data_IF_337024111435
#
_entry.id   IF_337024111435
#
_cell.length_a   1.000
_cell.length_b   1.000
_cell.length_c   1.000
_cell.angle_alpha   90.00
_cell.angle_beta   90.00
_cell.angle_gamma   90.00
#
_symmetry.space_group_name_H-M   'P 1'
#
loop_
_entity.id
_entity.type
_entity.pdbx_description
1 polymer ?
#
# COMPACT_ATOMS: atom_id res chain seq x y z
N UNK A 1 8.83 0.99 -15.54
CA UNK A 1 7.62 0.71 -16.36
C UNK A 1 6.29 1.88 -16.17
N UNK A 2 6.18 2.51 -17.29
CA UNK A 2 5.08 3.66 -16.98
C UNK A 2 3.82 2.90 -16.86
N UNK A 3 3.26 3.70 -16.11
CA UNK A 3 1.97 3.23 -15.39
C UNK A 3 0.88 3.25 -16.44
N UNK A 4 0.41 2.11 -15.74
CA UNK A 4 -0.74 2.03 -17.39
C UNK A 4 -1.91 2.46 -16.58
N UNK A 5 -2.57 2.73 -17.25
CA UNK A 5 -4.66 3.60 -16.82
C UNK A 5 -5.26 2.85 -17.30
N UNK A 6 -6.30 2.84 -16.59
CA UNK A 6 -8.12 2.30 -17.31
C UNK A 6 -8.25 3.34 -18.08
N UNK A 7 -8.38 3.08 -19.26
CA UNK A 7 -9.40 3.62 -20.67
C UNK A 7 -11.07 3.77 -19.63
N UNK A 8 -11.64 4.97 -20.44
CA UNK A 8 -13.30 4.68 -19.91
C UNK A 8 -13.56 3.74 -20.06
N UNK A 9 -13.92 3.30 -21.13
CA UNK A 9 -14.39 1.56 -21.43
C UNK A 9 -14.41 0.79 -20.49
N UNK A 10 -13.01 0.87 -20.07
CA UNK A 10 -12.67 -0.10 -18.99
C UNK A 10 -12.88 0.28 -17.76
N UNK A 11 -13.03 1.66 -17.01
CA UNK A 11 -13.52 2.13 -15.99
C UNK A 11 -14.95 1.93 -15.76
N UNK A 12 -15.65 2.11 -16.93
CA UNK A 12 -16.83 1.83 -17.27
C UNK A 12 -17.42 0.24 -16.41
N UNK A 13 -16.66 -0.70 -16.98
CA UNK A 13 -16.84 -1.71 -17.44
C UNK A 13 -16.54 -3.14 -16.40
N UNK A 14 -15.69 -2.00 -14.97
CA UNK A 14 -15.05 -2.36 -13.89
C UNK A 14 -16.07 -1.95 -13.00
N UNK A 15 -16.88 -0.45 -12.81
CA UNK A 15 -18.37 -0.27 -12.55
C UNK A 15 -19.02 -0.98 -12.29
N UNK A 16 -19.78 -1.53 -13.40
CA UNK A 16 -20.93 -2.15 -13.67
C UNK A 16 -20.58 -3.78 -13.08
N UNK A 17 -19.29 -4.61 -13.28
CA UNK A 17 -18.57 -5.25 -12.58
C UNK A 17 -19.10 -5.08 -10.77
N UNK A 18 -18.92 -4.23 -10.33
CA UNK A 18 -18.77 -3.73 -9.36
C UNK A 18 -20.32 -3.00 -9.12
N UNK A 19 -21.43 -2.85 -9.52
CA UNK A 19 -22.44 -2.55 -9.08
C UNK A 19 -22.85 -1.21 -8.70
N UNK A 20 -21.77 -0.15 -9.69
CA UNK A 20 -21.85 0.65 -9.39
C UNK A 20 -21.35 1.37 -8.24
N UNK A 21 -20.54 0.77 -7.40
CA UNK A 21 -19.93 1.35 -5.91
C UNK A 21 -18.27 0.57 -5.89
N UNK A 22 -18.02 0.93 -5.07
CA UNK A 22 -16.59 0.82 -3.98
C UNK A 22 -16.62 -0.84 -4.11
N UNK A 23 -15.61 -1.36 -4.32
CA UNK A 23 -15.49 -2.99 -4.65
C UNK A 23 -15.02 -3.51 -3.00
N UNK A 24 -15.50 -2.63 -2.05
CA UNK A 24 -14.82 -3.29 0.00
C UNK A 24 -16.64 -3.20 -0.17
N UNK A 25 -16.74 -4.58 0.30
CA UNK A 25 -18.11 -5.17 0.96
C UNK A 25 -18.66 -4.27 1.94
N UNK A 26 -19.67 -3.85 1.95
CA UNK A 26 -20.39 -3.08 2.77
C UNK A 26 -20.26 -1.52 2.31
N UNK A 27 -19.55 -0.82 1.48
CA UNK A 27 -19.17 0.32 1.34
C UNK A 27 -20.46 0.43 0.05
N UNK A 28 -21.06 1.67 0.16
CA UNK A 28 -22.24 2.08 -1.39
C UNK A 28 -21.46 3.40 -1.46
N UNK A 29 -20.44 3.68 -1.59
CA UNK A 29 -20.05 4.57 -2.59
C UNK A 29 -20.01 4.90 -3.46
N UNK A 30 -20.70 5.67 -4.48
CA UNK A 30 -20.85 5.82 -5.93
C UNK A 30 -19.61 6.39 -6.88
N UNK A 31 -19.34 7.58 -5.97
CA UNK A 31 -18.72 8.67 -6.25
C UNK A 31 -17.58 8.92 -5.98
N UNK A 32 -16.17 9.67 -6.85
CA UNK A 32 -15.17 9.56 -6.23
C UNK A 32 -14.48 8.43 -5.87
N UNK A 33 -14.53 7.28 -6.89
CA UNK A 33 -14.08 5.94 -7.31
C UNK A 33 -12.87 6.20 -7.70
N UNK A 34 -11.68 5.46 -7.47
CA UNK A 34 -10.18 5.64 -7.82
C UNK A 34 -9.94 4.32 -8.28
N UNK A 35 -9.16 4.18 -9.58
CA UNK A 35 -8.52 2.88 -10.01
C UNK A 35 -7.65 2.53 -8.58
N UNK A 36 -7.92 1.33 -8.51
CA UNK A 36 -6.71 1.22 -7.85
C UNK A 36 -6.72 -0.99 -7.91
N UNK A 37 -5.28 -1.38 -7.68
CA UNK A 37 -5.43 -2.84 -7.72
C UNK A 37 -5.10 -3.43 -6.31
N UNK A 38 -6.03 -4.37 -6.73
CA UNK A 38 -6.05 -5.48 -5.67
C UNK A 38 -4.91 -6.36 -4.95
N UNK A 39 -4.02 -6.22 -5.73
CA UNK A 39 -2.38 -6.66 -5.31
C UNK A 39 -1.68 -5.79 -5.83
N UNK A 40 -0.62 -5.35 -4.93
CA UNK A 40 0.44 -3.81 -5.06
C UNK A 40 0.80 -4.28 -6.46
N UNK A 41 1.25 -3.43 -6.84
CA UNK A 41 2.17 -3.01 -8.47
C UNK A 41 3.28 -3.37 -8.57
N UNK A 42 3.52 -3.07 -6.75
CA UNK A 42 5.35 -3.45 -6.58
C UNK A 42 5.06 -5.27 -6.75
N UNK A 43 4.46 -5.77 -6.81
CA UNK A 43 4.55 -7.34 -6.29
C UNK A 43 3.60 -7.86 -7.74
N UNK A 44 2.50 -7.52 -8.62
CA UNK A 44 1.73 -8.02 -9.45
C UNK A 44 1.72 -6.70 -10.64
N UNK A 45 2.87 -6.75 -11.35
CA UNK A 45 2.43 -5.21 -12.59
C UNK A 45 1.33 -5.45 -13.53
N UNK A 46 0.73 -4.12 -13.55
CA UNK A 46 -0.43 -4.01 -14.72
C UNK A 46 -1.16 -3.35 -14.26
N UNK A 47 -2.66 -2.74 -14.93
CA UNK A 47 -3.72 -2.18 -15.44
C UNK A 47 -3.84 -2.06 -13.70
N UNK A 48 -4.64 -1.39 -13.14
CA UNK A 48 -5.93 -1.02 -12.18
C UNK A 48 -7.03 -2.21 -12.10
N UNK A 49 -7.61 -3.42 -10.79
CA UNK A 49 -8.44 -4.11 -11.53
C UNK A 49 -9.76 -3.87 -10.69
N UNK A 50 -9.76 -2.95 -10.36
CA UNK A 50 -10.81 -2.82 -8.73
C UNK A 50 -11.46 -0.88 -9.06
N UNK A 51 -12.36 -0.34 -8.44
CA UNK A 51 -12.24 0.78 -8.08
C UNK A 51 -12.90 1.10 -6.93
N UNK A 52 -12.39 2.07 -5.80
CA UNK A 52 -12.99 2.06 -4.72
C UNK A 52 -12.51 3.48 -4.47
N UNK A 53 -13.50 3.92 -3.24
CA UNK A 53 -13.39 5.07 -2.40
C UNK A 53 -12.12 5.44 -2.04
N UNK A 54 -11.83 6.63 -1.94
CA UNK A 54 -10.94 7.50 -0.94
C UNK A 54 -10.35 6.78 0.45
N UNK A 55 -11.53 6.91 1.00
CA UNK A 55 -11.49 6.26 2.62
C UNK A 55 -11.20 4.63 2.66
N UNK A 56 -11.77 4.14 2.09
CA UNK A 56 -11.43 2.93 1.40
C UNK A 56 -9.90 2.50 1.50
N UNK A 57 -10.05 3.05 -0.08
CA UNK A 57 -7.97 3.14 -0.26
C UNK A 57 -7.12 3.16 0.82
N UNK A 58 -7.35 4.47 1.81
CA UNK A 58 -6.48 4.72 2.77
C UNK A 58 -6.58 3.42 3.77
N UNK A 59 -7.32 2.79 3.96
CA UNK A 59 -7.53 1.79 4.73
C UNK A 59 -6.59 0.83 4.58
N UNK A 60 -6.51 0.17 3.08
CA UNK A 60 -6.49 -0.58 2.47
C UNK A 60 -4.53 -0.24 2.37
N UNK A 61 -4.32 0.80 2.04
CA UNK A 61 -3.19 0.85 1.60
C UNK A 61 -1.89 1.03 3.21
N UNK A 62 -2.68 1.03 4.33
CA UNK A 62 -2.10 1.04 5.41
C UNK A 62 -1.87 -0.92 5.86
N UNK A 63 -2.86 -1.54 5.33
CA UNK A 63 -2.52 -2.67 5.53
C UNK A 63 -1.84 -3.54 4.64
N UNK A 64 -1.62 -3.19 3.37
CA UNK A 64 -0.70 -3.67 2.89
C UNK A 64 0.74 -3.25 2.92
N UNK A 65 1.00 -2.10 3.53
CA UNK A 65 2.43 -1.69 3.87
C UNK A 65 2.71 -2.50 5.07
N UNK A 66 1.92 -2.76 6.16
CA UNK A 66 2.23 -3.50 7.35
C UNK A 66 2.89 -4.87 6.50
N UNK A 67 1.55 -5.29 5.90
CA UNK A 67 1.85 -6.93 5.10
C UNK A 67 3.40 -6.89 4.48
N UNK A 68 4.07 -6.07 3.37
CA UNK A 68 4.71 -5.75 2.73
C UNK A 68 6.21 -5.94 3.23
N UNK A 69 5.74 -4.88 4.73
CA UNK A 69 7.36 -4.83 5.85
C UNK A 69 7.27 -5.95 6.40
N UNK A 70 6.01 -6.60 6.77
CA UNK A 70 6.51 -8.18 7.62
C UNK A 70 6.95 -9.16 6.45
N UNK A 71 6.46 -9.19 5.08
CA UNK A 71 6.94 -10.24 4.04
C UNK A 71 8.66 -10.05 3.88
N UNK A 72 8.73 -8.52 3.59
CA UNK A 72 10.24 -8.14 3.59
C UNK A 72 11.62 -8.41 4.74
N UNK A 73 10.76 -8.28 5.68
CA UNK A 73 11.23 -9.46 6.64
C UNK A 73 11.72 -11.12 6.93
N UNK A 74 10.49 -11.38 6.28
CA UNK A 74 10.38 -12.92 6.41
C UNK A 74 11.47 -13.33 5.42
N UNK A 75 11.12 -12.50 4.34
CA UNK A 75 12.59 -13.07 3.15
C UNK A 75 13.71 -12.21 3.24
N UNK A 76 14.31 -12.05 4.28
CA UNK A 76 15.69 -11.34 4.40
C UNK A 76 15.83 -10.10 3.93
N UNK A 77 14.84 -9.39 3.21
CA UNK A 77 14.99 -8.14 2.31
C UNK A 77 15.55 -7.26 3.42
N UNK A 78 14.88 -7.22 4.46
CA UNK A 78 14.94 -6.22 5.62
C UNK A 78 15.51 -7.06 6.74
N UNK A 79 16.32 -6.47 7.51
CA UNK A 79 16.89 -6.57 8.98
C UNK A 79 15.83 -6.73 9.88
N UNK A 80 15.33 -7.74 10.20
CA UNK A 80 14.73 -7.66 11.83
C UNK A 80 15.38 -6.39 12.63
N UNK A 81 14.53 -6.17 14.27
CA UNK A 81 15.48 -5.24 14.99
C UNK A 81 16.22 -6.07 15.87
N UNK A 82 16.27 -7.21 16.06
CA UNK A 82 16.78 -8.37 16.87
C UNK A 82 18.04 -8.53 15.47
N UNK A 83 18.12 -8.36 14.57
CA UNK A 83 19.58 -9.03 13.43
C UNK A 83 19.87 -7.67 13.61
N UNK A 84 19.34 -6.49 13.07
CA UNK A 84 19.91 -5.10 13.52
C UNK A 84 20.82 -5.16 14.68
N UNK A 85 20.68 -5.26 15.96
CA UNK A 85 20.90 -4.79 17.28
C UNK A 85 22.28 -6.37 17.31
N UNK A 86 22.01 -7.23 16.63
CA UNK A 86 23.13 -8.38 16.55
C UNK A 86 24.55 -8.23 15.82
N UNK A 87 23.77 -7.36 14.59
CA UNK A 87 25.35 -6.84 13.45
C UNK A 87 25.73 -5.66 14.05
N UNK A 88 24.92 -4.98 14.26
CA UNK A 88 25.71 -3.46 14.72
C UNK A 88 25.65 -2.83 16.40
N UNK A 89 25.36 -3.82 17.32
CA UNK A 89 25.28 -3.71 18.56
C UNK A 89 23.51 -2.91 18.66
N UNK A 90 23.46 -2.12 19.96
CA UNK A 90 22.37 -1.42 20.30
C UNK A 90 23.21 0.01 20.63
N UNK A 91 22.13 0.29 19.31
CA UNK A 91 22.58 1.78 19.08
C UNK A 91 22.01 2.93 20.64
N UNK A 92 23.02 3.29 21.28
CA UNK A 92 22.24 3.82 22.46
C UNK A 92 22.07 5.39 21.79
N UNK A 93 20.51 5.71 22.08
CA UNK A 93 19.69 7.10 22.04
C UNK A 93 21.13 7.68 22.01
N UNK A 94 21.14 8.84 21.36
CA UNK A 94 22.70 9.77 21.48
C UNK A 94 21.77 10.73 22.58
N UNK A 95 22.52 11.45 23.52
CA UNK A 95 22.05 12.44 24.34
C UNK A 95 22.41 13.41 23.42
N UNK A 96 21.01 14.22 23.14
CA UNK A 96 21.11 15.30 22.69
C UNK A 96 21.80 16.27 22.99
N UNK A 97 23.54 16.57 23.28
CA UNK A 97 24.00 17.65 23.35
C UNK A 97 23.81 18.53 22.72
N UNK A 98 23.10 19.89 23.86
CA UNK A 98 23.24 21.48 23.07
C UNK A 98 24.24 21.81 22.75
N UNK A 99 24.53 21.89 21.61
CA UNK A 99 26.05 22.97 21.16
C UNK A 99 26.32 23.94 21.86
N UNK A 100 27.13 24.25 22.78
CA UNK A 100 27.12 25.71 23.38
C UNK A 100 28.08 25.51 22.37
N UNK A 101 28.19 26.93 21.21
CA UNK A 101 28.72 27.84 21.04
C UNK A 101 27.94 29.70 20.58
#
# INVERSE_FOLDING_TARGET
>A
MPRLYLTAREYDALLSRQRGTCCVRGCKASEGLIAEHSTPNAIFPGKPDQLMCKPCHKVKTLRDVKAIAKTKRLNGTTMSQYERRKKYGARMRGRGFENRE
#
